data_IF_083677408216
#
_entry.id   IF_083677408216
#
_cell.length_a   1.000
_cell.length_b   1.000
_cell.length_c   1.000
_cell.angle_alpha   90.00
_cell.angle_beta   90.00
_cell.angle_gamma   90.00
#
_symmetry.space_group_name_H-M   'P 1'
#
loop_
_entity.id
_entity.type
_entity.pdbx_description
1 polymer ?
#
# COMPACT_ATOMS: atom_id res chain seq x y z
N UNK A 1 -9.00 -3.84 2.88
CA UNK A 1 -7.45 -4.45 2.55
C UNK A 1 -7.09 -4.18 1.33
N UNK A 2 -5.78 -3.39 1.30
CA UNK A 2 -5.45 -2.90 -0.25
C UNK A 2 -3.72 -3.40 -0.30
N UNK A 3 -3.13 -3.09 -1.35
CA UNK A 3 -2.02 -2.96 -1.39
C UNK A 3 -1.43 -1.56 -1.92
N UNK A 4 -0.37 -0.81 -1.09
CA UNK A 4 0.22 0.30 -1.94
C UNK A 4 1.37 0.30 -2.49
N UNK A 5 1.86 0.26 -3.51
CA UNK A 5 3.17 0.28 -4.22
C UNK A 5 3.83 2.02 -3.81
N UNK A 6 4.73 2.17 -3.46
CA UNK A 6 5.10 3.36 -3.21
C UNK A 6 6.86 3.08 -4.29
N UNK A 7 7.00 4.65 -4.89
CA UNK A 7 8.13 4.64 -6.38
C UNK A 7 8.94 5.90 -5.32
N UNK A 8 10.38 5.52 -5.67
CA UNK A 8 11.09 6.56 -4.77
C UNK A 8 12.47 6.83 -5.73
N UNK A 9 13.36 7.69 -5.81
CA UNK A 9 14.62 7.90 -6.77
C UNK A 9 15.40 8.54 -5.43
N UNK A 10 16.84 7.75 -5.45
CA UNK A 10 17.34 8.56 -4.98
C UNK A 10 17.09 8.86 -3.23
N UNK A 11 16.45 8.39 -2.80
CA UNK A 11 15.53 8.25 -1.37
C UNK A 11 14.16 9.64 -1.38
N UNK A 12 14.09 9.87 -2.40
CA UNK A 12 13.10 10.94 -2.72
C UNK A 12 11.80 10.27 -3.13
N UNK A 13 10.98 10.13 -2.12
CA UNK A 13 9.28 9.91 -3.28
C UNK A 13 8.90 10.48 -4.29
N UNK A 14 8.49 9.62 -5.51
CA UNK A 14 7.58 10.21 -6.11
C UNK A 14 6.49 10.22 -6.59
N UNK A 15 6.17 8.96 -6.38
CA UNK A 15 4.42 8.43 -5.91
C UNK A 15 3.98 7.18 -5.54
N UNK A 16 2.94 6.83 -5.11
CA UNK A 16 2.68 5.62 -4.66
C UNK A 16 1.22 5.23 -5.42
N UNK A 17 0.90 4.22 -5.54
CA UNK A 17 -0.55 3.85 -6.04
C UNK A 17 -2.16 4.39 -5.10
N UNK A 18 -3.08 4.45 -5.45
CA UNK A 18 -4.00 4.73 -4.65
C UNK A 18 -4.75 3.35 -4.04
N UNK A 19 -5.20 3.42 -2.43
CA UNK A 19 -5.93 2.36 -1.75
C UNK A 19 -6.72 1.60 -2.89
N UNK A 20 -7.74 2.42 -3.83
CA UNK A 20 -8.67 1.81 -4.69
C UNK A 20 -7.92 0.81 -6.24
N UNK A 21 -6.98 0.98 -6.23
CA UNK A 21 -6.15 0.54 -7.79
C UNK A 21 -5.51 -0.79 -7.13
N UNK A 22 -5.66 -1.50 -6.06
CA UNK A 22 -4.90 -2.73 -6.08
C UNK A 22 -5.22 -3.47 -4.72
N UNK A 23 -6.58 -3.70 -4.87
CA UNK A 23 -6.93 -4.65 -3.73
C UNK A 23 -6.71 -6.32 -3.67
N UNK A 24 -6.04 -6.39 -4.75
CA UNK A 24 -5.59 -7.97 -4.93
C UNK A 24 -4.59 -7.98 -5.26
N UNK A 25 -3.64 -9.63 -4.94
CA UNK A 25 -2.16 -9.79 -4.36
C UNK A 25 -1.70 -9.95 -6.02
N UNK A 26 -2.81 -10.98 -6.72
CA UNK A 26 -2.25 -11.12 -8.18
C UNK A 26 -1.65 -9.69 -9.02
N UNK A 27 -2.74 -8.90 -8.97
CA UNK A 27 -2.81 -7.69 -9.49
C UNK A 27 -1.71 -6.67 -9.20
N UNK A 28 -1.33 -6.95 -7.95
CA UNK A 28 -0.03 -6.24 -6.88
C UNK A 28 0.81 -6.53 -7.83
N UNK A 29 1.09 -8.53 -7.87
CA UNK A 29 2.51 -8.76 -8.70
C UNK A 29 2.37 -8.23 -9.65
N UNK A 30 1.41 -8.30 -10.59
CA UNK A 30 1.41 -7.94 -11.99
C UNK A 30 1.99 -6.21 -12.24
N UNK A 31 1.25 -5.47 -11.13
CA UNK A 31 2.16 -3.95 -11.58
C UNK A 31 3.31 -3.78 -11.02
N UNK A 32 3.47 -4.42 -9.83
CA UNK A 32 5.00 -4.62 -9.33
C UNK A 32 5.71 -4.88 -10.20
N UNK A 33 5.60 -6.14 -11.05
CA UNK A 33 6.74 -6.54 -12.56
C UNK A 33 6.69 -5.20 -13.47
N UNK A 34 5.41 -4.66 -14.05
CA UNK A 34 5.23 -3.95 -14.45
C UNK A 34 6.21 -2.38 -14.00
N UNK A 35 6.25 -2.13 -13.28
CA UNK A 35 6.88 -1.41 -12.51
C UNK A 35 7.93 -1.31 -12.36
N UNK A 36 8.64 -2.04 -12.27
CA UNK A 36 10.23 -2.79 -12.24
C UNK A 36 10.95 -2.53 -13.55
N UNK A 37 9.98 -2.93 -14.90
CA UNK A 37 10.79 -2.65 -16.44
C UNK A 37 10.36 -1.18 -16.22
N UNK A 38 9.96 -0.41 -15.99
CA UNK A 38 10.18 1.18 -15.99
C UNK A 38 10.55 2.32 -15.28
N UNK A 39 10.87 1.60 -13.66
CA UNK A 39 11.84 2.08 -12.77
C UNK A 39 12.99 1.56 -12.11
N UNK A 40 13.77 1.08 -12.86
CA UNK A 40 15.26 -0.20 -12.35
C UNK A 40 15.96 0.73 -11.45
N UNK A 41 16.41 0.04 -10.49
CA UNK A 41 17.44 0.11 -9.31
C UNK A 41 18.27 0.50 -9.71
N UNK A 42 18.97 -0.03 -11.47
CA UNK A 42 20.40 1.18 -11.46
C UNK A 42 20.05 2.43 -12.15
N UNK A 43 18.74 3.22 -12.25
CA UNK A 43 18.79 4.19 -12.43
C UNK A 43 18.56 4.99 -10.96
N UNK A 44 18.50 4.38 -9.92
CA UNK A 44 18.70 5.27 -8.55
C UNK A 44 16.81 4.86 -8.02
N UNK A 45 15.71 4.12 -8.94
CA UNK A 45 15.01 3.90 -8.54
C UNK A 45 14.71 2.88 -7.52
N UNK A 46 13.89 3.01 -6.32
CA UNK A 46 12.96 1.80 -4.95
C UNK A 46 11.94 1.76 -5.14
N UNK A 47 11.41 0.81 -5.15
CA UNK A 47 9.64 0.38 -5.28
C UNK A 47 9.50 -0.39 -4.25
N UNK A 48 8.70 0.02 -2.96
CA UNK A 48 8.26 -0.75 -1.95
C UNK A 48 6.58 -1.26 -2.19
N UNK A 49 6.61 -2.30 -1.74
CA UNK A 49 5.11 -3.01 -1.76
C UNK A 49 4.78 -2.98 -0.05
N UNK A 50 3.22 -2.04 0.46
CA UNK A 50 2.53 -2.08 1.43
C UNK A 50 1.28 -2.66 1.21
N UNK A 51 0.93 -3.93 2.21
CA UNK A 51 -0.13 -4.60 2.22
C UNK A 51 -0.88 -3.71 4.04
N UNK A 52 -1.29 -2.94 2.92
CA UNK A 52 -2.35 -2.15 4.04
C UNK A 52 -4.20 -2.72 4.50
N UNK A 53 -3.48 -2.98 5.51
CA UNK A 53 -5.65 -3.86 6.74
C UNK A 53 -5.97 -2.66 7.53
N UNK A 54 -7.20 -2.65 7.35
CA UNK A 54 -7.69 -1.86 8.22
C UNK A 54 -8.10 -3.07 9.41
N UNK A 55 -7.84 -2.79 10.40
CA UNK A 55 -8.15 -3.54 11.90
C UNK A 55 -9.25 -3.28 12.22
N UNK A 56 -10.44 -3.84 12.30
CA UNK A 56 -11.50 -2.94 13.26
C UNK A 56 -11.23 -4.17 14.91
N UNK A 57 -11.27 -3.50 16.30
CA UNK A 57 -11.59 -4.13 17.08
C UNK A 57 -13.39 -3.81 17.49
N UNK A 58 -13.64 -5.51 18.47
CA UNK A 58 -15.15 -5.07 19.00
C UNK A 58 -14.78 -4.77 20.34
N UNK A 59 -15.14 -3.70 20.44
CA UNK A 59 -15.05 -2.94 21.69
C UNK A 59 -16.55 -2.73 22.66
N UNK A 60 -16.57 -3.86 23.63
CA UNK A 60 -17.96 -4.48 24.41
C UNK A 60 -18.21 -2.75 25.50
N UNK A 61 -18.76 -2.12 24.52
CA UNK A 61 -19.34 -1.36 25.37
C UNK A 61 -20.29 -1.05 26.78
N UNK A 62 -19.85 -1.81 27.70
CA UNK A 62 -21.19 -2.05 29.54
C UNK A 62 -20.89 -0.41 29.70
N UNK A 63 -22.65 -0.24 29.58
CA UNK A 63 -23.01 1.06 30.61
C UNK A 63 -22.56 2.67 29.98
N UNK A 64 -23.45 2.84 29.01
CA UNK A 64 -23.61 4.21 28.75
C UNK A 64 -25.05 4.53 29.29
N UNK A 65 -25.25 4.56 30.61
CA UNK A 65 -26.30 5.25 31.48
C UNK A 65 -26.52 6.28 30.93
N UNK A 66 -27.21 7.09 30.09
CA UNK A 66 -27.36 8.45 29.81
C UNK A 66 -28.32 8.83 31.85
N UNK A 67 -27.46 9.66 32.23
CA UNK A 67 -27.94 10.32 33.55
C UNK A 67 -28.99 11.35 32.85
#
# INVERSE_FOLDING_TARGET
MYYEINISKNGQHLFATHERSITDIVKCRQVHLLLIQHFPKTKGYSIRVTRCESIGEIVNIAGWAEE
#
